data_IF_847308682962
#
_entry.id   IF_847308682962
#
_cell.length_a   1.000
_cell.length_b   1.000
_cell.length_c   1.000
_cell.angle_alpha   90.00
_cell.angle_beta   90.00
_cell.angle_gamma   90.00
#
_symmetry.space_group_name_H-M   'P 1'
#
loop_
_entity.id
_entity.type
_entity.pdbx_description
1 polymer ?
#
# COMPACT_ATOMS: atom_id res chain seq x y z
N UNK A 1 6.66 -4.01 0.06
CA UNK A 1 7.06 -4.59 1.72
C UNK A 1 5.73 -4.36 2.45
N UNK A 2 5.13 -5.16 3.23
CA UNK A 2 3.84 -5.18 3.56
C UNK A 2 4.35 -5.28 5.35
N UNK A 3 4.64 -3.80 5.77
CA UNK A 3 4.80 -3.55 7.03
C UNK A 3 4.26 -4.27 8.05
N UNK A 4 4.89 -4.21 9.33
CA UNK A 4 4.25 -4.61 10.25
C UNK A 4 2.52 -5.03 10.69
N UNK A 5 2.51 -6.20 10.40
CA UNK A 5 1.64 -7.38 11.24
C UNK A 5 2.11 -7.41 12.76
N UNK A 6 1.34 -7.47 13.52
CA UNK A 6 1.15 -7.90 14.96
C UNK A 6 1.72 -9.19 14.91
N UNK A 7 3.23 -9.44 15.46
CA UNK A 7 3.71 -10.74 15.91
C UNK A 7 2.54 -11.63 16.80
N UNK A 8 1.86 -12.79 16.34
CA UNK A 8 1.42 -13.69 16.96
C UNK A 8 2.25 -14.04 17.68
N UNK A 9 1.87 -13.92 19.42
CA UNK A 9 3.12 -14.92 20.06
C UNK A 9 3.22 -16.23 20.16
N UNK A 10 3.94 -16.41 19.37
CA UNK A 10 5.32 -17.98 19.26
C UNK A 10 4.74 -18.13 20.94
N UNK A 11 4.06 -19.71 21.35
CA UNK A 11 4.34 -20.07 22.55
C UNK A 11 5.74 -20.06 23.17
N UNK A 12 5.75 -19.52 24.27
CA UNK A 12 6.46 -19.38 24.86
C UNK A 12 7.48 -17.63 25.14
N UNK A 13 7.35 -16.78 24.25
CA UNK A 13 8.07 -15.24 24.19
C UNK A 13 6.72 -14.47 25.03
N UNK A 14 7.69 -14.25 26.31
CA UNK A 14 6.87 -13.27 27.12
C UNK A 14 8.01 -11.73 26.77
N UNK A 15 8.41 -11.40 25.73
CA UNK A 15 8.77 -10.42 25.61
C UNK A 15 7.67 -9.61 24.50
N UNK A 16 8.61 -7.94 24.11
CA UNK A 16 7.39 -6.94 24.29
C UNK A 16 6.61 -7.19 22.78
N UNK A 17 5.59 -7.16 22.40
CA UNK A 17 4.87 -7.38 20.99
C UNK A 17 5.88 -6.69 20.26
N UNK A 18 6.48 -7.50 19.52
CA UNK A 18 7.25 -7.09 18.28
C UNK A 18 6.40 -6.83 17.07
N UNK A 19 6.42 -5.97 15.88
CA UNK A 19 5.89 -5.87 14.75
C UNK A 19 6.79 -6.45 13.53
N UNK A 20 6.26 -7.21 12.21
CA UNK A 20 6.90 -7.49 11.61
C UNK A 20 6.80 -6.94 10.31
N UNK A 21 7.76 -6.77 9.75
CA UNK A 21 7.79 -6.49 8.21
C UNK A 21 7.67 -7.35 7.36
N UNK A 22 6.45 -7.79 6.73
CA UNK A 22 6.87 -8.62 5.49
C UNK A 22 7.32 -7.92 4.09
N UNK A 23 7.99 -9.13 3.02
CA UNK A 23 8.77 -8.62 1.71
C UNK A 23 7.89 -9.65 1.29
N UNK A 24 6.74 -9.56 0.23
CA UNK A 24 6.50 -10.33 -1.04
C UNK A 24 7.09 -10.26 -1.96
N UNK A 25 7.84 -11.52 -2.45
CA UNK A 25 8.49 -12.08 -3.68
C UNK A 25 7.28 -12.50 -4.38
N UNK A 26 7.40 -11.97 -5.73
CA UNK A 26 6.75 -12.23 -6.99
C UNK A 26 7.71 -12.89 -8.42
N UNK A 27 7.26 -13.72 -8.68
CA UNK A 27 7.70 -15.00 -10.10
C UNK A 27 6.76 -14.82 -11.09
N UNK A 28 7.18 -13.82 -12.25
CA UNK A 28 6.16 -13.76 -12.98
C UNK A 28 6.59 -15.07 -13.90
N UNK A 29 5.56 -15.86 -13.97
CA UNK A 29 5.53 -16.63 -15.54
C UNK A 29 5.56 -16.66 -16.70
N UNK A 30 4.90 -15.01 -17.05
CA UNK A 30 4.99 -14.93 -18.39
C UNK A 30 5.59 -13.46 -18.73
N UNK A 31 6.34 -12.97 -19.60
CA UNK A 31 7.05 -11.93 -19.42
C UNK A 31 6.26 -10.47 -20.56
N UNK A 32 4.93 -10.80 -20.26
CA UNK A 32 4.19 -9.70 -20.58
C UNK A 32 4.26 -8.51 -19.99
N UNK A 33 4.44 -7.27 -20.73
CA UNK A 33 4.41 -5.87 -20.52
C UNK A 33 2.69 -5.21 -19.51
N UNK A 34 3.32 -5.02 -18.31
CA UNK A 34 1.90 -4.50 -17.44
C UNK A 34 1.63 -2.96 -18.10
N UNK A 35 0.33 -3.04 -17.95
CA UNK A 35 -0.41 -1.69 -18.31
C UNK A 35 -0.94 -0.57 -17.41
N UNK A 36 -0.35 -0.01 -16.68
CA UNK A 36 -0.96 0.72 -15.65
C UNK A 36 -0.61 2.13 -15.75
N UNK A 37 -1.31 3.43 -14.98
CA UNK A 37 -1.10 4.51 -14.82
C UNK A 37 -0.30 4.88 -13.26
N UNK A 38 0.83 5.30 -13.24
CA UNK A 38 1.85 5.19 -12.14
C UNK A 38 1.72 6.49 -12.01
N UNK A 39 1.34 6.76 -10.22
CA UNK A 39 1.12 8.29 -9.86
C UNK A 39 2.59 9.15 -9.97
N UNK A 40 2.58 10.18 -9.85
CA UNK A 40 3.73 11.16 -10.15
C UNK A 40 4.77 11.01 -9.14
N UNK A 41 3.95 10.84 -8.17
CA UNK A 41 4.56 10.84 -6.68
C UNK A 41 5.43 8.93 -6.01
N UNK A 42 5.00 8.50 -6.96
CA UNK A 42 5.28 7.36 -6.87
C UNK A 42 6.29 6.51 -7.82
N UNK A 43 6.16 7.21 -9.21
CA UNK A 43 6.29 6.59 -10.45
C UNK A 43 7.88 5.94 -10.26
N UNK A 44 9.01 6.44 -10.12
CA UNK A 44 10.11 5.74 -9.53
C UNK A 44 10.41 4.44 -8.75
N UNK A 45 9.58 4.62 -7.59
CA UNK A 45 9.35 3.64 -6.89
C UNK A 45 9.02 2.17 -7.55
N UNK A 46 7.77 2.73 -7.91
CA UNK A 46 6.87 1.37 -8.82
C UNK A 46 7.64 0.84 -9.99
N UNK A 47 8.24 1.44 -10.87
CA UNK A 47 8.93 1.08 -12.03
C UNK A 47 10.54 0.66 -11.44
N UNK A 48 10.66 0.30 -10.06
CA UNK A 48 11.83 0.00 -9.61
C UNK A 48 11.51 -1.32 -9.22
N UNK A 49 10.49 -1.58 -8.79
CA UNK A 49 9.76 -2.53 -7.92
C UNK A 49 9.58 -4.35 -9.20
N UNK A 50 8.55 -3.15 -9.98
CA UNK A 50 8.80 -4.04 -11.08
C UNK A 50 9.71 -4.65 -11.85
N UNK A 51 10.74 -3.38 -12.51
CA UNK A 51 11.68 -4.06 -12.60
C UNK A 51 12.82 -5.26 -11.69
N UNK A 52 12.25 -5.40 -10.63
CA UNK A 52 13.23 -5.92 -9.48
C UNK A 52 12.40 -7.63 -9.89
N UNK A 53 11.38 -7.49 -10.30
CA UNK A 53 10.65 -8.95 -10.66
C UNK A 53 10.60 -9.43 -12.15
N UNK A 54 11.25 -8.21 -12.74
CA UNK A 54 11.40 -8.61 -14.37
C UNK A 54 9.82 -8.49 -14.93
N UNK A 55 9.51 -7.77 -14.55
CA UNK A 55 8.21 -6.99 -15.59
C UNK A 55 8.63 -5.58 -15.63
N UNK A 56 8.10 -5.08 -16.99
CA UNK A 56 7.78 -3.91 -17.68
C UNK A 56 6.51 -3.49 -17.51
N UNK A 57 6.28 -1.88 -17.34
CA UNK A 57 5.64 -1.54 -17.05
C UNK A 57 4.83 0.10 -18.40
N UNK A 58 4.03 -0.47 -19.11
CA UNK A 58 3.53 0.72 -19.85
C UNK A 58 2.07 1.67 -19.42
N UNK A 59 2.74 2.72 -19.78
CA UNK A 59 1.37 3.46 -19.55
C UNK A 59 0.49 3.63 -19.66
N UNK A 60 -0.41 3.14 -18.79
CA UNK A 60 -2.46 3.10 -19.81
C UNK A 60 -2.32 4.50 -19.87
N UNK A 61 -3.79 4.91 -20.89
CA UNK A 61 -4.30 6.03 -21.30
C UNK A 61 -5.36 6.31 -20.45
N UNK A 62 -6.45 4.73 -21.00
CA UNK A 62 -7.58 5.20 -20.74
C UNK A 62 -8.01 4.15 -19.09
N UNK A 63 -8.72 4.30 -18.28
CA UNK A 63 -9.04 3.40 -17.10
C UNK A 63 -9.81 2.10 -17.65
N UNK A 64 -9.61 1.56 -17.04
CA UNK A 64 -10.52 0.22 -17.28
C UNK A 64 -11.80 0.40 -16.70
N UNK A 65 -12.99 -0.26 -16.76
CA UNK A 65 -13.84 -0.18 -16.57
C UNK A 65 -14.01 -1.12 -14.83
N UNK A 66 -14.70 -0.39 -13.90
CA UNK A 66 -14.80 -0.93 -12.70
C UNK A 66 -16.18 -0.66 -12.45
N UNK A 67 -16.67 -2.11 -11.86
CA UNK A 67 -18.33 -1.93 -10.78
C UNK A 67 -18.42 -2.23 -9.77
N UNK A 68 -18.96 -1.47 -9.15
CA UNK A 68 -19.09 -1.30 -7.59
C UNK A 68 -19.02 -0.03 -6.71
N UNK A 69 -18.44 -0.36 -5.85
CA UNK A 69 -18.21 0.76 -4.99
C UNK A 69 -16.96 1.49 -4.82
N UNK A 70 -16.77 2.83 -5.26
CA UNK A 70 -15.08 3.47 -5.26
C UNK A 70 -14.59 3.13 -4.17
N UNK A 71 -14.96 3.42 -2.96
CA UNK A 71 -14.20 2.66 -1.96
C UNK A 71 -14.84 1.97 -0.94
N UNK A 72 -14.16 0.73 -0.98
CA UNK A 72 -14.51 -0.38 -0.03
C UNK A 72 -13.42 -0.20 0.78
N UNK A 73 -13.92 -1.06 2.43
CA UNK A 73 -13.07 -0.75 3.40
C UNK A 73 -13.55 -2.56 4.21
N UNK A 74 -12.66 -3.32 4.79
CA UNK A 74 -12.65 -4.67 5.42
C UNK A 74 -11.70 -4.65 6.46
N UNK A 75 -12.00 -4.86 7.71
CA UNK A 75 -11.65 -4.93 8.98
C UNK A 75 -11.03 -6.19 9.27
N UNK A 76 -9.99 -6.43 9.48
CA UNK A 76 -9.29 -7.79 10.28
C UNK A 76 -9.57 -7.40 11.59
N UNK A 77 -10.25 -7.58 12.67
CA UNK A 77 -10.06 -7.54 14.23
C UNK A 77 -9.03 -8.24 14.63
N UNK A 78 -8.80 -9.43 14.50
CA UNK A 78 -8.05 -10.34 15.00
C UNK A 78 -6.23 -9.79 14.98
N UNK A 79 -6.29 -9.01 14.27
CA UNK A 79 -4.74 -7.95 13.70
C UNK A 79 -4.97 -6.68 13.67
N UNK A 80 -5.74 -6.28 14.84
CA UNK A 80 -6.16 -4.62 14.12
C UNK A 80 -5.66 -4.04 12.87
N UNK A 81 -5.86 -4.74 11.93
CA UNK A 81 -5.57 -4.18 10.64
C UNK A 81 -6.99 -3.58 9.91
N UNK A 82 -6.88 -2.89 8.95
CA UNK A 82 -8.23 -2.58 7.71
C UNK A 82 -7.29 -2.72 6.07
N UNK A 83 -8.33 -3.14 5.50
CA UNK A 83 -8.04 -3.21 3.92
C UNK A 83 -8.66 -1.95 3.06
N UNK A 84 -8.49 -1.41 2.60
CA UNK A 84 -9.22 -0.24 1.94
C UNK A 84 -8.90 -0.56 0.57
N UNK A 85 -9.88 -0.31 -0.58
CA UNK A 85 -9.79 -0.55 -1.75
C UNK A 85 -10.63 0.83 -2.86
N UNK A 86 -9.50 1.70 -3.62
CA UNK A 86 -9.91 2.54 -4.83
C UNK A 86 -9.87 2.31 -5.74
N UNK A 87 -11.09 2.02 -6.16
CA UNK A 87 -11.37 1.49 -7.73
C UNK A 87 -11.83 2.67 -8.63
N UNK A 88 -12.34 4.10 -8.34
CA UNK A 88 -12.40 5.12 -8.75
C UNK A 88 -12.69 6.22 -7.99
N UNK A 89 -11.59 6.92 -8.67
CA UNK A 89 -11.51 8.51 -7.49
C UNK A 89 -12.48 9.37 -8.69
N UNK A 90 -13.16 10.34 -7.92
CA UNK A 90 -13.90 11.36 -8.10
C UNK A 90 -14.24 12.37 -7.07
N UNK A 91 -14.62 13.09 -6.56
CA UNK A 91 -15.46 14.26 -5.53
C UNK A 91 -15.85 13.06 -4.39
N UNK A 92 -16.66 12.40 -4.92
CA UNK A 92 -17.80 11.80 -4.28
C UNK A 92 -16.83 10.38 -3.19
N UNK A 93 -15.82 9.98 -4.21
CA UNK A 93 -14.79 9.02 -3.65
C UNK A 93 -13.85 9.14 -2.62
N UNK A 94 -13.53 10.76 -2.54
CA UNK A 94 -12.37 11.37 -1.68
C UNK A 94 -13.05 11.91 -0.88
N UNK A 95 -14.71 11.96 -0.17
CA UNK A 95 -15.44 12.02 0.59
C UNK A 95 -15.97 10.96 1.52
N UNK A 96 -16.02 9.76 0.59
CA UNK A 96 -16.21 8.27 1.76
C UNK A 96 -14.82 7.73 1.82
N UNK A 97 -13.42 8.03 1.51
CA UNK A 97 -12.29 7.82 1.95
C UNK A 97 -12.07 8.55 3.32
N UNK A 98 -12.37 9.95 2.83
CA UNK A 98 -12.08 10.44 4.71
C UNK A 98 -13.00 10.22 5.39
N UNK A 99 -14.16 9.68 5.51
CA UNK A 99 -15.22 9.25 6.22
C UNK A 99 -14.81 7.69 6.84
N UNK A 100 -14.46 6.80 5.84
CA UNK A 100 -13.38 5.74 5.68
C UNK A 100 -12.63 5.49 6.94
N UNK A 101 -11.53 6.37 6.48
CA UNK A 101 -10.33 6.55 7.44
C UNK A 101 -10.99 6.43 8.80
N UNK A 102 -11.59 8.15 9.36
CA UNK A 102 -12.28 8.41 10.38
C UNK A 102 -13.24 7.32 11.55
N UNK A 103 -13.52 6.98 10.12
CA UNK A 103 -14.43 5.47 11.13
C UNK A 103 -13.12 4.39 11.99
N UNK A 104 -12.58 3.70 10.75
CA UNK A 104 -11.48 3.07 11.16
C UNK A 104 -10.48 3.57 12.05
N UNK A 105 -10.18 4.82 12.43
CA UNK A 105 -9.39 5.06 13.50
C UNK A 105 -9.89 5.31 14.63
N UNK A 106 -11.69 5.33 14.56
CA UNK A 106 -12.24 5.44 15.85
C UNK A 106 -12.56 4.58 16.54
N UNK A 107 -12.13 3.09 15.69
CA UNK A 107 -11.95 1.44 16.25
C UNK A 107 -10.77 1.12 16.28
N UNK A 108 -9.67 1.99 16.51
CA UNK A 108 -8.24 1.75 17.14
C UNK A 108 -7.96 0.46 16.05
N UNK A 109 -7.51 1.10 15.07
CA UNK A 109 -7.40 0.20 13.72
C UNK A 109 -5.72 0.20 13.84
N UNK A 110 -5.07 -0.31 14.30
CA UNK A 110 -3.04 -0.23 14.45
C UNK A 110 -2.47 0.11 12.97
N UNK A 111 -3.18 -0.35 11.83
CA UNK A 111 -2.90 -0.21 10.25
C UNK A 111 -3.59 -0.06 9.38
N UNK A 112 -4.01 0.94 8.56
CA UNK A 112 -5.18 0.86 7.39
C UNK A 112 -4.05 0.90 6.05
N UNK A 113 -4.40 -0.52 5.57
CA UNK A 113 -3.88 -0.44 4.45
C UNK A 113 -4.63 -0.17 3.07
N UNK A 114 -4.33 1.16 1.79
CA UNK A 114 -5.18 1.87 1.09
C UNK A 114 -4.60 0.99 -0.57
N UNK A 115 -5.40 0.48 -0.72
CA UNK A 115 -4.96 -0.40 -2.83
C UNK A 115 -5.51 0.33 -3.50
N UNK A 116 -5.09 1.37 -3.85
CA UNK A 116 -4.99 2.11 -5.24
C UNK A 116 -4.86 1.13 -6.53
N UNK A 117 -6.44 0.87 -7.98
CA UNK A 117 -6.42 0.36 -8.51
C UNK A 117 -5.66 1.28 -9.60
N UNK A 118 -4.17 0.80 -10.14
CA UNK A 118 -3.47 1.31 -11.10
C UNK A 118 -4.03 1.30 -12.35
N UNK A 119 -5.17 0.37 -12.68
CA UNK A 119 -5.70 0.07 -13.92
C UNK A 119 -7.32 1.21 -14.17
N UNK A 120 -7.88 0.99 -13.29
CA UNK A 120 -9.26 1.05 -13.36
C UNK A 120 -9.26 2.50 -12.82
N UNK A 121 -8.25 3.42 -11.46
CA UNK A 121 -8.62 4.64 -11.55
C UNK A 121 -8.22 5.88 -12.46
N UNK A 122 -8.21 6.34 -12.87
CA UNK A 122 -7.84 7.59 -13.82
C UNK A 122 -7.12 8.34 -13.43
N UNK A 123 -7.41 8.91 -12.24
CA UNK A 123 -7.16 10.48 -12.04
C UNK A 123 -5.87 9.96 -10.45
N UNK A 124 -5.17 8.81 -11.12
CA UNK A 124 -4.58 8.34 -9.77
C UNK A 124 -3.41 9.51 -8.83
N UNK A 125 -2.96 10.25 -9.60
CA UNK A 125 -2.34 11.64 -8.99
C UNK A 125 -3.43 12.58 -7.57
N UNK A 126 -4.32 12.91 -7.90
CA UNK A 126 -5.30 13.09 -7.20
C UNK A 126 -5.38 12.13 -6.19
N UNK A 127 -5.98 10.99 -6.56
CA UNK A 127 -6.47 9.80 -5.42
C UNK A 127 -4.88 9.65 -4.44
N UNK A 128 -4.13 9.92 -5.17
CA UNK A 128 -2.48 9.44 -4.14
C UNK A 128 -2.66 10.84 -3.30
N UNK A 129 -2.80 12.01 -3.83
CA UNK A 129 -2.47 13.26 -3.26
C UNK A 129 -3.33 13.32 -1.47
N UNK A 130 -4.53 13.10 -1.92
CA UNK A 130 -5.61 12.85 -0.87
C UNK A 130 -5.12 11.96 0.34
N UNK A 131 -4.44 10.65 -0.04
CA UNK A 131 -3.81 9.54 0.58
C UNK A 131 -3.08 10.31 1.73
N UNK A 132 -1.80 10.73 0.85
CA UNK A 132 -0.87 11.31 1.63
C UNK A 132 -1.22 12.43 2.22
N UNK A 133 -2.16 13.09 2.27
CA UNK A 133 -3.08 13.98 3.29
C UNK A 133 -3.50 13.69 3.84
N UNK A 134 -3.89 12.77 3.91
CA UNK A 134 -4.76 11.78 5.22
C UNK A 134 -3.12 10.88 6.35
N UNK A 135 -2.26 11.50 5.60
CA UNK A 135 -1.06 10.42 6.45
C UNK A 135 -0.80 8.82 6.01
N UNK A 136 -1.06 8.62 4.82
CA UNK A 136 -1.08 7.47 4.22
C UNK A 136 0.50 7.67 3.30
N UNK A 137 1.31 6.62 3.58
CA UNK A 137 2.62 6.37 2.55
C UNK A 137 2.96 5.25 2.09
N UNK A 138 3.74 5.08 1.26
CA UNK A 138 4.04 4.10 0.38
C UNK A 138 4.26 2.43 1.31
N UNK A 139 3.39 1.61 1.19
CA UNK A 139 3.34 0.06 1.15
C UNK A 139 4.62 -0.81 0.21
N UNK A 140 4.09 -0.54 -0.61
CA UNK A 140 4.53 -1.05 -2.25
C UNK A 140 3.70 -1.39 -3.08
N UNK A 141 3.78 -2.00 -4.32
CA UNK A 141 2.57 -2.84 -5.17
C UNK A 141 2.60 -4.13 -4.73
N UNK A 142 1.37 -4.34 -5.48
CA UNK A 142 0.41 -5.77 -4.94
C UNK A 142 0.14 -5.68 -6.32
N UNK A 143 0.71 -7.24 -7.27
CA UNK A 143 0.72 -7.36 -8.39
C UNK A 143 -0.29 -8.24 -8.15
N UNK A 144 -0.75 -8.17 -9.61
CA UNK A 144 -2.26 -9.31 -9.39
C UNK A 144 -3.17 -9.24 -8.44
N UNK A 145 -3.93 -7.89 -7.75
CA UNK A 145 -5.08 -8.46 -6.95
C UNK A 145 -6.00 -9.24 -7.35
N UNK A 146 -7.21 -9.29 -6.23
CA UNK A 146 -8.06 -10.15 -6.84
C UNK A 146 -9.27 -9.43 -7.94
N UNK A 147 -8.92 -8.50 -8.30
CA UNK A 147 -9.73 -8.21 -9.72
C UNK A 147 -8.39 -8.37 -11.00
N UNK A 148 -7.59 -8.93 -10.65
CA UNK A 148 -6.11 -9.18 -11.73
C UNK A 148 -5.38 -8.09 -12.11
N UNK A 149 -5.56 -6.61 -10.97
CA UNK A 149 -5.30 -5.46 -11.56
C UNK A 149 -4.04 -5.71 -10.61
N UNK A 150 -2.91 -4.60 -11.10
CA UNK A 150 -1.96 -3.94 -10.23
C UNK A 150 -2.42 -3.02 -9.50
N UNK A 151 -1.85 -2.75 -7.63
CA UNK A 151 -2.47 -1.78 -7.12
C UNK A 151 -1.04 -1.04 -6.63
N UNK A 152 -1.18 0.09 -6.58
CA UNK A 152 -0.32 0.34 -5.39
C UNK A 152 -0.84 0.75 -3.93
N UNK A 153 -0.14 -0.12 -3.32
CA UNK A 153 -0.65 -0.26 -1.73
C UNK A 153 0.27 1.17 -0.63
N UNK A 154 -0.50 1.77 0.02
CA UNK A 154 -0.42 2.80 1.00
C UNK A 154 -0.56 2.62 2.22
N UNK A 155 0.08 2.89 3.06
CA UNK A 155 -0.36 2.63 4.64
C UNK A 155 -0.54 3.58 5.56
N UNK A 156 -1.66 3.67 6.54
CA UNK A 156 -1.04 4.62 7.56
C UNK A 156 -0.91 3.72 8.50
N UNK A 157 -0.55 4.15 9.88
CA UNK A 157 -0.44 4.04 11.13
C UNK A 157 -0.74 4.76 12.32
N UNK A 158 -1.82 4.01 13.21
CA UNK A 158 -2.56 4.93 14.17
C UNK A 158 -1.22 4.72 14.86
N UNK A 159 -0.81 5.29 15.56
CA UNK A 159 0.15 5.91 17.21
C UNK A 159 1.26 5.08 17.35
N UNK A 160 2.06 4.26 16.25
CA UNK A 160 3.21 3.86 16.38
C UNK A 160 4.72 4.16 15.83
N UNK A 161 5.41 4.41 16.41
CA UNK A 161 6.37 4.40 16.07
C UNK A 161 7.13 2.90 15.46
N UNK A 162 7.45 3.39 14.14
CA UNK A 162 8.63 2.17 13.59
C UNK A 162 9.98 1.59 14.23
N UNK A 163 10.36 1.02 14.93
CA UNK A 163 11.80 1.25 14.88
C UNK A 163 12.31 0.47 13.74
N UNK A 164 13.70 1.69 13.18
CA UNK A 164 14.48 1.48 11.92
C UNK A 164 15.27 0.15 12.07
N UNK A 165 15.66 -0.02 13.36
CA UNK A 165 16.73 -1.25 13.37
C UNK A 165 16.24 -2.54 13.58
N UNK A 166 14.53 -2.32 13.68
CA UNK A 166 14.09 -3.83 13.63
C UNK A 166 13.92 -4.31 12.46
N UNK A 167 13.83 -3.58 11.77
CA UNK A 167 13.15 -4.15 10.18
C UNK A 167 14.66 -4.57 9.21
N UNK A 168 15.06 -5.91 10.11
CA UNK A 168 16.23 -6.84 8.48
C UNK A 168 15.63 -7.25 7.52
N UNK A 169 16.39 -6.50 6.78
CA UNK A 169 16.25 -6.96 5.05
C UNK A 169 17.64 -8.02 4.56
N UNK A 170 17.22 -8.90 4.18
CA UNK A 170 18.58 -9.99 3.81
C UNK A 170 19.15 -9.45 1.98
N UNK A 171 18.30 -8.42 1.76
CA UNK A 171 18.52 -8.07 0.13
C UNK A 171 19.05 -6.68 0.00
N UNK A 172 19.95 -6.57 -1.02
CA UNK A 172 20.40 -5.13 -1.33
C UNK A 172 18.83 -4.66 -1.90
N UNK A 173 18.22 -4.88 -2.64
CA UNK A 173 17.13 -4.31 -3.16
C UNK A 173 16.02 -3.54 -1.91
N UNK A 174 16.11 -4.97 -0.90
CA UNK A 174 15.16 -4.71 0.02
C UNK A 174 15.29 -4.02 1.49
N UNK A 175 16.85 -3.70 1.13
CA UNK A 175 16.91 -2.74 1.76
C UNK A 175 17.34 -0.81 1.31
N UNK A 176 17.10 -1.04 -0.09
CA UNK A 176 16.82 0.09 -1.10
C UNK A 176 15.05 0.41 -0.77
N UNK A 177 14.42 -0.41 -0.99
CA UNK A 177 13.34 -0.31 -0.64
C UNK A 177 12.38 -0.11 0.29
N UNK A 178 13.20 -0.31 1.55
CA UNK A 178 13.01 -0.04 2.92
C UNK A 178 13.39 1.37 2.93
N UNK A 179 14.79 2.03 2.69
CA UNK A 179 15.09 3.37 2.67
C UNK A 179 13.99 4.33 2.13
N UNK A 180 13.14 4.04 0.42
CA UNK A 180 12.31 4.64 0.21
C UNK A 180 10.85 5.16 1.00
N UNK A 181 10.87 3.91 1.40
CA UNK A 181 9.60 3.77 2.23
C UNK A 181 9.59 4.96 3.51
N UNK A 182 10.51 4.95 4.30
CA UNK A 182 10.90 5.54 5.40
C UNK A 182 11.20 7.05 5.10
N UNK A 183 11.79 7.43 4.20
CA UNK A 183 11.65 8.69 3.28
C UNK A 183 10.26 9.51 3.02
N UNK A 184 9.39 8.44 2.23
CA UNK A 184 8.65 8.93 1.97
C UNK A 184 7.41 8.91 3.26
N UNK A 185 7.63 8.14 4.33
CA UNK A 185 6.55 8.41 5.55
C UNK A 185 7.24 9.51 6.42
N UNK A 186 8.16 9.96 6.19
CA UNK A 186 8.99 11.12 6.60
C UNK A 186 8.44 12.52 5.77
N UNK A 187 8.21 12.46 4.52
CA UNK A 187 7.72 12.93 4.06
C UNK A 187 6.14 13.65 3.81
N UNK A 188 5.56 12.83 4.32
CA UNK A 188 4.07 12.73 4.45
C UNK A 188 3.33 13.41 5.47
N UNK A 189 4.45 12.81 6.91
CA UNK A 189 4.52 13.23 8.15
C UNK A 189 4.75 14.70 8.59
N UNK A 190 5.20 15.15 7.28
CA UNK A 190 5.72 16.91 7.87
C UNK A 190 5.01 17.62 7.59
#
# INVERSE_FOLDING_TARGET
>A
MIPAQRTIRGFGDDGPRRRTATLRSYRPFDGHARQAKLPASYGELLQSVYANVGLSVEARIEPAPSEGEAVTANVDEARSLAFMRLRRWDRQAGTALKRAVRHLLSRHVDVVYADLDLVAVGEVDEATAELNELGFFAAGLVLHGPDGHDHLRLQLLDSEEIELEDIVCDSSFAQVLRGQVLEDKARVGA
#
